data_IF_374876726584
#
_entry.id   IF_374876726584
#
_cell.length_a   1.000
_cell.length_b   1.000
_cell.length_c   1.000
_cell.angle_alpha   90.00
_cell.angle_beta   90.00
_cell.angle_gamma   90.00
#
_symmetry.space_group_name_H-M   'P 1'
#
loop_
_entity.id
_entity.type
_entity.pdbx_description
1 polymer ?
#
# COMPACT_ATOMS: atom_id res chain seq x y z
N UNK A 1 -12.21 6.62 5.93
CA UNK A 1 -10.50 7.05 5.77
C UNK A 1 -10.19 7.44 6.81
N UNK A 2 -10.60 8.77 7.44
CA UNK A 2 -10.32 9.81 8.53
C UNK A 2 -10.08 8.90 9.55
N UNK A 3 -9.46 9.48 10.13
CA UNK A 3 -8.69 9.24 12.05
C UNK A 3 -10.05 9.17 12.84
N UNK A 4 -10.42 8.80 13.52
CA UNK A 4 -11.52 8.60 14.49
C UNK A 4 -12.00 9.44 15.58
N UNK A 5 -10.38 10.73 15.79
CA UNK A 5 -10.45 11.81 16.61
C UNK A 5 -10.26 12.99 15.40
N UNK A 6 -10.29 12.92 14.25
CA UNK A 6 -10.21 14.06 13.42
C UNK A 6 -10.95 14.23 12.06
N UNK A 7 -11.91 13.93 11.69
CA UNK A 7 -12.88 13.73 10.69
C UNK A 7 -12.74 14.70 9.55
N UNK A 8 -12.71 14.25 8.15
CA UNK A 8 -12.92 15.44 7.36
C UNK A 8 -13.89 16.34 7.84
N UNK A 9 -13.53 17.74 6.41
CA UNK A 9 -15.01 18.68 6.71
C UNK A 9 -16.20 17.63 5.91
N UNK A 10 -17.25 18.11 6.52
CA UNK A 10 -18.32 17.31 6.12
C UNK A 10 -18.99 18.16 5.07
N UNK A 11 -18.17 19.14 4.26
CA UNK A 11 -18.50 19.82 2.93
C UNK A 11 -17.93 19.18 1.78
N UNK A 12 -16.90 18.49 1.91
CA UNK A 12 -16.28 17.59 1.13
C UNK A 12 -17.45 16.37 0.84
N UNK A 13 -17.04 15.66 -0.89
CA UNK A 13 -17.63 14.95 -1.65
C UNK A 13 -17.03 13.73 -0.46
N UNK A 14 -17.43 12.36 -1.03
CA UNK A 14 -16.85 11.00 -0.06
C UNK A 14 -15.70 11.01 -0.86
N UNK A 15 -15.13 11.09 -1.85
CA UNK A 15 -14.45 10.58 -3.17
C UNK A 15 -13.94 11.73 -3.35
N UNK A 16 -13.01 12.22 -1.77
CA UNK A 16 -12.17 13.57 -2.11
C UNK A 16 -10.98 13.35 -3.56
N UNK A 17 -10.14 14.26 -3.86
CA UNK A 17 -9.18 14.59 -4.52
C UNK A 17 -7.83 14.34 -3.61
N UNK A 18 -6.61 14.08 -4.00
CA UNK A 18 -5.64 13.81 -3.81
C UNK A 18 -4.95 15.40 -3.01
N UNK A 19 -5.29 16.40 -3.08
CA UNK A 19 -5.00 17.72 -2.42
C UNK A 19 -5.82 17.73 -1.87
N UNK A 20 -7.07 17.10 -1.23
CA UNK A 20 -7.99 17.22 -0.01
C UNK A 20 -7.53 16.55 1.34
N UNK A 21 -6.82 15.54 0.53
CA UNK A 21 -6.15 14.03 1.61
C UNK A 21 -4.73 14.64 2.03
N UNK A 22 -4.21 15.51 1.16
CA UNK A 22 -2.86 16.25 1.89
C UNK A 22 -3.46 17.70 2.64
N UNK A 23 -4.02 17.97 2.49
CA UNK A 23 -4.90 19.16 2.80
C UNK A 23 -5.25 18.16 4.77
N UNK A 24 -5.80 17.56 4.34
CA UNK A 24 -6.47 17.16 5.83
C UNK A 24 -5.20 16.53 6.49
N UNK A 25 -4.19 15.60 5.92
CA UNK A 25 -3.09 15.00 6.81
C UNK A 25 -1.89 16.56 6.90
N UNK A 26 -2.15 18.01 6.51
CA UNK A 26 -1.35 18.61 6.88
C UNK A 26 -2.33 19.88 8.39
N UNK A 27 -3.60 19.75 7.99
CA UNK A 27 -4.45 20.07 9.13
C UNK A 27 -4.22 19.04 10.31
N UNK A 28 -4.10 18.07 10.38
CA UNK A 28 -3.79 16.96 11.66
C UNK A 28 -2.28 17.25 11.82
N UNK A 29 -1.57 17.40 11.26
CA UNK A 29 -0.32 17.90 11.69
C UNK A 29 0.05 19.01 12.38
N UNK A 30 -0.75 20.13 11.95
CA UNK A 30 -1.40 21.35 12.68
C UNK A 30 -1.79 21.56 13.86
N UNK A 31 -2.85 20.87 13.97
CA UNK A 31 -3.49 20.41 14.86
C UNK A 31 -3.30 19.81 16.22
N UNK A 32 -2.39 18.75 16.27
CA UNK A 32 -1.43 18.07 16.31
C UNK A 32 -0.25 18.63 17.33
N UNK A 33 0.13 19.74 16.19
CA UNK A 33 1.62 20.68 16.76
C UNK A 33 2.63 19.56 15.90
N UNK A 34 3.01 18.43 15.19
CA UNK A 34 3.38 17.27 14.98
C UNK A 34 4.61 17.77 14.47
N UNK A 35 4.37 18.84 14.08
CA UNK A 35 5.86 19.56 12.68
C UNK A 35 7.13 19.67 13.42
N UNK A 36 6.74 19.74 14.49
CA UNK A 36 8.20 20.19 15.62
C UNK A 36 9.16 19.01 15.91
N UNK A 37 8.39 18.11 15.46
CA UNK A 37 9.07 16.52 15.90
C UNK A 37 9.40 15.90 14.15
N UNK A 38 9.41 16.85 12.78
CA UNK A 38 9.70 16.24 12.12
C UNK A 38 11.01 16.70 11.45
N UNK A 39 11.60 15.83 11.09
CA UNK A 39 12.87 16.83 10.50
C UNK A 39 12.75 16.11 8.55
N UNK A 40 11.95 17.55 7.69
CA UNK A 40 11.86 17.45 6.48
C UNK A 40 13.33 17.48 5.52
N UNK A 41 13.38 17.00 4.40
CA UNK A 41 14.79 16.52 3.48
C UNK A 41 15.71 16.02 4.13
N UNK A 42 15.63 15.15 5.28
CA UNK A 42 16.26 14.22 5.83
C UNK A 42 15.87 12.58 5.15
N UNK A 43 17.35 12.31 4.70
CA UNK A 43 16.95 10.62 4.36
C UNK A 43 17.50 9.82 5.54
N UNK A 44 16.95 9.29 5.77
CA UNK A 44 17.62 8.03 7.21
C UNK A 44 18.62 7.13 5.53
N UNK A 45 20.13 7.00 6.03
CA UNK A 45 20.75 6.42 5.69
C UNK A 45 21.31 5.04 6.03
N UNK A 46 20.63 4.49 6.87
CA UNK A 46 21.04 3.15 8.37
C UNK A 46 20.29 3.85 9.76
N UNK A 47 19.78 2.16 9.93
CA UNK A 47 19.16 2.29 11.26
C UNK A 47 20.16 0.48 11.58
N UNK A 48 20.75 0.64 12.60
CA UNK A 48 21.56 -0.57 13.35
C UNK A 48 21.33 -0.94 14.85
N UNK A 49 20.97 -2.14 15.21
CA UNK A 49 21.11 -2.09 16.67
C UNK A 49 22.03 -2.13 17.09
N UNK A 50 22.36 -1.92 18.49
CA UNK A 50 23.79 -1.76 19.18
C UNK A 50 23.46 -3.25 19.88
N UNK A 51 24.51 -3.90 19.82
CA UNK A 51 24.84 -4.85 20.46
C UNK A 51 24.66 -5.14 21.70
N UNK A 52 24.24 -5.96 22.51
CA UNK A 52 23.54 -6.55 23.57
C UNK A 52 24.67 -5.94 24.30
N UNK A 53 25.67 -6.50 24.03
CA UNK A 53 27.24 -6.34 25.09
C UNK A 53 27.88 -5.19 25.15
N UNK A 54 26.76 -3.95 24.59
CA UNK A 54 27.24 -2.36 24.91
C UNK A 54 26.22 -1.92 25.80
N UNK A 55 25.18 -2.50 25.84
CA UNK A 55 23.94 -1.52 26.52
C UNK A 55 23.01 -2.89 27.09
N UNK A 56 22.59 -2.45 28.10
CA UNK A 56 21.34 -3.00 29.21
C UNK A 56 20.66 -3.55 28.50
N UNK A 57 19.84 -2.41 27.59
CA UNK A 57 18.65 -2.13 26.44
C UNK A 57 18.71 -2.20 25.20
N UNK A 58 18.29 -2.74 24.13
CA UNK A 58 17.75 -2.56 23.00
C UNK A 58 17.80 -1.09 22.26
N UNK A 59 19.27 -0.43 21.61
CA UNK A 59 19.22 0.58 21.08
C UNK A 59 19.10 0.90 19.62
N UNK A 60 19.21 1.67 19.22
CA UNK A 60 19.51 1.92 17.93
C UNK A 60 20.42 3.06 17.38
N UNK A 61 21.22 3.18 16.63
CA UNK A 61 21.54 4.26 15.78
C UNK A 61 21.20 4.38 14.97
N UNK A 62 20.63 5.49 14.73
CA UNK A 62 20.19 6.00 13.15
C UNK A 62 21.23 6.98 12.54
N UNK A 63 21.33 6.88 11.42
CA UNK A 63 22.01 7.81 10.56
C UNK A 63 21.15 8.54 9.63
N UNK A 64 21.65 9.84 9.73
CA UNK A 64 20.39 10.03 8.62
C UNK A 64 21.58 11.47 7.71
N UNK A 65 20.94 11.71 7.02
CA UNK A 65 21.85 12.99 5.61
C UNK A 65 20.43 13.89 4.99
N UNK A 66 21.08 15.40 5.62
CA UNK A 66 20.21 16.08 4.70
C UNK A 66 20.36 16.19 2.96
N UNK A 67 19.62 15.98 2.45
CA UNK A 67 19.28 16.23 0.82
C UNK A 67 19.33 17.41 -0.11
N UNK A 68 19.15 18.45 0.40
CA UNK A 68 19.41 19.86 0.20
C UNK A 68 21.21 20.35 0.51
N UNK A 69 21.55 20.20 1.51
CA UNK A 69 23.23 20.45 1.79
C UNK A 69 23.86 19.17 1.92
N UNK A 70 24.30 18.91 0.91
CA UNK A 70 25.20 17.37 0.85
C UNK A 70 26.80 17.94 1.33
N UNK A 71 26.86 19.01 1.92
CA UNK A 71 28.04 18.87 2.21
C UNK A 71 27.71 18.70 3.79
N UNK A 72 26.77 18.82 4.48
CA UNK A 72 26.88 18.49 5.83
C UNK A 72 27.06 16.94 6.61
N UNK A 73 27.47 16.82 7.18
CA UNK A 73 28.26 15.47 7.93
C UNK A 73 27.07 14.35 7.89
N UNK A 74 27.20 12.99 7.86
CA UNK A 74 26.01 12.23 8.40
C UNK A 74 25.91 12.25 9.46
N UNK A 75 24.96 12.97 10.00
CA UNK A 75 24.34 12.84 11.55
C UNK A 75 24.01 11.43 11.77
N UNK A 76 23.92 11.57 13.18
CA UNK A 76 23.74 9.76 14.32
C UNK A 76 23.61 10.03 15.30
N UNK A 77 22.45 9.72 15.86
CA UNK A 77 21.82 9.78 17.15
C UNK A 77 21.36 8.32 17.40
N UNK A 78 21.18 8.13 19.01
CA UNK A 78 21.18 6.56 19.47
C UNK A 78 19.23 6.84 19.59
N UNK A 79 18.59 5.69 19.68
CA UNK A 79 17.15 6.02 19.93
C UNK A 79 17.15 4.54 20.56
N UNK A 80 15.97 4.74 21.83
CA UNK A 80 15.37 3.59 22.32
C UNK A 80 14.56 2.45 21.26
N UNK A 81 14.06 3.14 20.73
CA UNK A 81 13.02 2.44 19.62
C UNK A 81 12.78 2.70 18.14
N UNK A 82 12.08 2.29 17.13
CA UNK A 82 12.24 2.51 16.02
C UNK A 82 11.14 2.52 15.06
N UNK A 83 10.66 2.90 14.59
CA UNK A 83 8.90 2.68 13.78
C UNK A 83 9.39 3.18 12.81
N UNK A 84 9.18 2.05 11.73
CA UNK A 84 9.41 2.05 10.25
C UNK A 84 8.16 2.89 9.45
N UNK A 85 7.93 3.49 8.75
CA UNK A 85 6.64 3.85 8.26
C UNK A 85 7.35 4.62 6.95
N UNK A 86 8.08 3.99 5.74
CA UNK A 86 8.32 4.57 4.53
C UNK A 86 7.73 3.72 3.87
N UNK A 87 6.65 3.37 3.94
CA UNK A 87 5.62 2.92 2.74
C UNK A 87 5.99 1.68 2.15
N UNK A 88 4.96 1.04 0.98
CA UNK A 88 5.50 -0.08 0.07
C UNK A 88 5.14 0.32 -1.36
N UNK A 89 4.60 1.30 -2.00
CA UNK A 89 4.14 1.53 -3.40
C UNK A 89 4.96 2.66 -3.99
N UNK A 90 6.61 2.59 -3.91
CA UNK A 90 7.26 3.10 -4.38
C UNK A 90 8.07 2.79 -4.97
N UNK A 91 9.07 0.98 -4.81
CA UNK A 91 9.53 0.17 -5.81
C UNK A 91 8.70 -0.38 -6.59
N UNK A 92 9.02 0.10 -8.22
CA UNK A 92 8.25 -0.81 -8.93
C UNK A 92 8.78 -2.21 -9.10
N UNK A 93 7.24 -2.96 -9.20
CA UNK A 93 7.79 -4.79 -9.41
C UNK A 93 7.43 -4.49 -11.00
N UNK A 94 8.35 -5.23 -12.00
CA UNK A 94 7.94 -5.51 -13.30
C UNK A 94 8.26 -7.16 -13.83
N UNK A 95 7.16 -7.54 -13.65
CA UNK A 95 7.73 -9.43 -13.94
C UNK A 95 8.76 -9.46 -15.20
N UNK A 96 9.32 -10.48 -15.63
CA UNK A 96 10.18 -11.02 -16.71
C UNK A 96 8.52 -10.66 -18.20
N UNK A 97 9.27 -9.78 -19.09
CA UNK A 97 8.17 -10.26 -19.99
C UNK A 97 9.42 -10.44 -21.64
N UNK A 98 9.09 -11.43 -22.03
CA UNK A 98 9.79 -12.26 -23.08
C UNK A 98 9.85 -11.33 -24.36
N UNK A 99 10.93 -10.52 -24.60
CA UNK A 99 11.38 -9.86 -25.91
C UNK A 99 11.18 -8.20 -25.71
N UNK A 100 10.95 -8.05 -24.40
CA UNK A 100 10.53 -6.47 -24.02
C UNK A 100 11.52 -5.45 -24.45
N UNK A 101 12.93 -6.42 -24.17
CA UNK A 101 14.08 -5.37 -24.38
C UNK A 101 14.27 -4.91 -26.25
N UNK A 102 13.47 -5.52 -26.90
CA UNK A 102 12.95 -5.43 -28.32
C UNK A 102 12.15 -4.18 -28.35
N UNK A 103 11.37 -3.88 -27.62
CA UNK A 103 10.20 -2.97 -27.92
C UNK A 103 10.44 -2.12 -28.44
N UNK A 104 9.98 -1.39 -28.93
CA UNK A 104 9.94 -0.16 -29.78
C UNK A 104 9.13 1.02 -29.52
N UNK A 105 8.50 0.79 -28.22
CA UNK A 105 7.49 1.86 -28.00
C UNK A 105 7.77 2.45 -26.85
N UNK A 106 7.27 2.91 -25.94
CA UNK A 106 6.70 3.88 -24.80
C UNK A 106 6.98 2.21 -23.72
N UNK A 107 7.60 2.18 -23.05
CA UNK A 107 7.21 0.85 -21.76
C UNK A 107 7.59 1.95 -20.32
N UNK A 108 6.43 1.82 -19.59
CA UNK A 108 6.78 2.51 -18.34
C UNK A 108 5.98 1.35 -16.88
N UNK A 109 6.30 1.74 -16.00
CA UNK A 109 5.36 1.24 -14.43
C UNK A 109 4.74 2.54 -14.52
N UNK A 110 3.19 2.10 -13.67
CA UNK A 110 2.52 3.28 -13.29
C UNK A 110 2.99 4.20 -11.75
N UNK A 111 4.12 3.58 -11.34
CA UNK A 111 4.72 4.53 -10.62
C UNK A 111 5.18 5.72 -11.48
N UNK A 112 5.70 5.58 -12.86
CA UNK A 112 6.17 6.77 -13.61
C UNK A 112 4.74 7.49 -14.21
N UNK A 113 3.50 7.27 -14.34
CA UNK A 113 2.54 7.43 -14.92
C UNK A 113 2.07 8.76 -13.66
N UNK A 114 1.92 9.80 -14.86
CA UNK A 114 1.22 10.98 -14.27
C UNK A 114 0.25 12.02 -14.81
N UNK A 115 0.05 12.00 -16.59
CA UNK A 115 -0.67 12.69 -17.14
C UNK A 115 -1.00 12.05 -18.28
N UNK A 116 -2.41 11.77 -18.73
CA UNK A 116 -3.26 10.74 -20.04
C UNK A 116 -2.23 12.00 -21.46
N UNK A 117 -2.26 12.60 -21.52
CA UNK A 117 -2.15 14.05 -22.65
C UNK A 117 -1.15 12.90 -23.30
N UNK A 118 0.70 12.47 -22.91
CA UNK A 118 1.29 11.77 -23.77
C UNK A 118 0.99 10.46 -24.44
N UNK A 119 -0.43 10.35 -24.35
CA UNK A 119 -0.65 9.00 -24.80
C UNK A 119 -2.06 9.22 -25.62
N UNK A 120 -2.37 11.32 -26.52
CA UNK A 120 -3.18 10.84 -27.21
C UNK A 120 -2.88 10.01 -28.40
N UNK A 121 -4.30 9.74 -28.66
CA UNK A 121 -4.58 8.94 -30.45
C UNK A 121 -3.42 7.66 -30.07
N UNK A 122 -2.02 6.85 -29.06
CA UNK A 122 -2.05 5.92 -28.96
C UNK A 122 -2.57 4.91 -28.99
N UNK A 123 -2.02 3.70 -29.27
CA UNK A 123 -2.70 2.26 -28.55
C UNK A 123 -1.90 1.79 -27.15
N UNK A 124 -2.45 1.78 -26.54
CA UNK A 124 -1.78 1.39 -25.15
C UNK A 124 -2.24 -0.18 -24.50
N UNK A 125 -1.15 -0.97 -23.71
CA UNK A 125 -1.32 -1.98 -23.28
C UNK A 125 -0.99 -2.00 -22.06
N UNK A 126 -1.83 -2.27 -20.91
CA UNK A 126 -2.05 -1.75 -19.29
C UNK A 126 -1.74 -3.51 -18.78
N UNK A 127 -0.65 -4.00 -18.18
CA UNK A 127 -0.33 -5.01 -18.12
C UNK A 127 -0.93 -5.37 -16.17
N UNK A 128 -1.73 -5.45 -15.77
CA UNK A 128 -2.78 -5.58 -14.50
C UNK A 128 -3.80 -5.06 -14.33
N UNK A 129 -5.11 -5.79 -14.08
CA UNK A 129 -6.24 -4.84 -14.23
C UNK A 129 -6.51 -4.74 -12.51
N UNK A 130 -5.82 -4.14 -11.39
CA UNK A 130 -5.59 -4.17 -10.33
C UNK A 130 -5.99 -2.45 -10.24
N UNK A 131 -5.65 -1.65 -8.90
CA UNK A 131 -6.22 -0.77 -8.50
C UNK A 131 -5.70 0.58 -9.54
N UNK A 132 -4.59 0.42 -10.07
CA UNK A 132 -3.97 1.10 -10.48
C UNK A 132 -4.21 0.79 -11.95
N UNK A 133 -4.37 -0.32 -12.50
CA UNK A 133 -4.81 -0.84 -13.90
C UNK A 133 -5.94 -0.37 -14.80
N UNK A 134 -6.76 -0.53 -13.65
CA UNK A 134 -8.09 0.44 -14.04
C UNK A 134 -8.51 1.49 -13.95
N UNK A 135 -7.80 2.46 -12.92
CA UNK A 135 -7.99 3.43 -12.61
C UNK A 135 -7.14 4.89 -13.92
N UNK A 136 -6.19 4.51 -14.20
CA UNK A 136 -5.43 5.06 -15.28
C UNK A 136 -5.70 4.35 -16.70
N UNK A 137 -6.43 3.07 -16.96
CA UNK A 137 -7.00 2.80 -17.89
C UNK A 137 -8.34 4.13 -18.26
N UNK A 138 -9.09 4.07 -16.84
CA UNK A 138 -10.23 4.92 -17.41
C UNK A 138 -9.63 6.27 -17.49
N UNK A 139 -8.64 6.86 -16.65
CA UNK A 139 -8.32 7.98 -17.42
C UNK A 139 -7.31 8.29 -18.64
N UNK A 140 -7.10 7.34 -19.15
CA UNK A 140 -6.58 6.95 -20.07
C UNK A 140 -7.55 6.96 -21.35
N UNK A 141 -8.53 6.42 -21.24
CA UNK A 141 -10.27 6.40 -22.19
C UNK A 141 -10.01 7.49 -22.56
N UNK A 142 -10.31 8.82 -22.42
CA UNK A 142 -10.49 9.97 -23.43
C UNK A 142 -9.42 10.54 -23.92
N UNK A 143 -8.40 9.93 -24.02
CA UNK A 143 -7.13 10.83 -25.08
C UNK A 143 -6.50 9.50 -25.97
N UNK A 144 -6.38 7.87 -25.24
CA UNK A 144 -5.82 7.15 -26.26
C UNK A 144 -6.70 7.00 -27.09
N UNK A 145 -6.16 5.87 -28.45
CA UNK A 145 -7.18 5.76 -29.30
C UNK A 145 -7.40 4.24 -28.57
N UNK A 146 -6.68 3.58 -28.07
CA UNK A 146 -7.47 2.20 -27.87
C UNK A 146 -6.34 1.90 -26.44
N UNK A 147 -7.41 1.22 -25.37
CA UNK A 147 -6.73 0.59 -24.31
C UNK A 147 -7.20 -0.67 -23.81
N UNK A 148 -5.67 -1.83 -24.53
CA UNK A 148 -5.85 -2.96 -23.72
C UNK A 148 -5.90 -3.05 -22.30
N UNK A 149 -7.02 -3.31 -21.72
CA UNK A 149 -6.50 -3.56 -20.26
C UNK A 149 -6.47 -5.06 -19.95
N UNK A 150 -5.71 -5.23 -19.80
CA UNK A 150 -4.81 -6.57 -19.21
C UNK A 150 -5.19 -7.36 -18.42
N UNK A 151 -5.97 -8.67 -18.30
CA UNK A 151 -6.00 -9.30 -17.07
C UNK A 151 -5.50 -10.94 -16.80
N UNK A 152 -5.04 -10.93 -15.67
CA UNK A 152 -4.54 -12.22 -15.40
C UNK A 152 -5.82 -13.36 -15.09
N UNK A 153 -7.08 -12.96 -14.74
CA UNK A 153 -7.99 -13.17 -13.98
C UNK A 153 -8.92 -13.15 -14.70
N UNK A 154 -10.07 -13.21 -14.24
CA UNK A 154 -11.54 -12.97 -14.97
C UNK A 154 -11.66 -11.69 -15.20
N UNK A 155 -12.11 -10.85 -16.50
CA UNK A 155 -12.47 -9.73 -16.61
C UNK A 155 -13.54 -9.08 -15.35
N UNK A 156 -13.35 -8.01 -15.40
CA UNK A 156 -14.44 -7.14 -14.87
C UNK A 156 -15.68 -7.03 -15.16
N UNK A 157 -16.77 -6.96 -14.76
CA UNK A 157 -18.57 -7.80 -15.38
C UNK A 157 -18.84 -6.15 -15.27
N UNK A 158 -18.06 -4.79 -14.83
CA UNK A 158 -19.08 -3.68 -15.25
C UNK A 158 -18.36 -2.88 -17.00
N UNK A 159 -19.12 -1.92 -17.07
CA UNK A 159 -19.41 -1.58 -18.39
C UNK A 159 -18.25 -0.44 -18.41
N UNK A 160 -17.32 -0.40 -19.19
CA UNK A 160 -15.89 0.74 -19.40
C UNK A 160 -16.19 1.38 -20.69
N UNK A 161 -15.57 1.99 -20.60
CA UNK A 161 -15.48 2.94 -22.02
C UNK A 161 -15.37 2.43 -23.05
N UNK A 162 -15.88 2.58 -24.58
CA UNK A 162 -15.70 1.90 -25.40
C UNK A 162 -14.54 1.52 -26.03
N UNK A 163 -13.17 2.42 -26.16
CA UNK A 163 -12.10 1.95 -26.55
C UNK A 163 -11.53 1.29 -25.58
N UNK A 164 -11.76 0.71 -24.50
CA UNK A 164 -10.88 0.31 -23.28
C UNK A 164 -11.83 -1.15 -23.37
N UNK A 165 -10.50 -1.81 -24.06
CA UNK A 165 -10.39 -3.53 -24.47
C UNK A 165 -9.91 -4.34 -23.02
N UNK A 166 -10.59 -5.41 -22.52
CA UNK A 166 -10.74 -6.31 -21.42
C UNK A 166 -9.80 -7.59 -22.27
N UNK A 167 -8.81 -7.75 -22.33
CA UNK A 167 -8.09 -8.71 -22.64
C UNK A 167 -6.70 -9.36 -22.02
N UNK A 168 -6.44 -10.84 -22.27
CA UNK A 168 -5.35 -11.27 -21.40
C UNK A 168 -4.49 -10.76 -21.70
N UNK A 169 -3.35 -11.12 -20.55
CA UNK A 169 -1.93 -10.85 -20.29
C UNK A 169 -1.13 -10.53 -21.26
N UNK A 170 -0.31 -9.99 -21.28
CA UNK A 170 1.03 -9.92 -22.50
C UNK A 170 1.35 -11.04 -22.41
N UNK A 171 1.61 -11.70 -22.83
CA UNK A 171 2.70 -13.06 -22.97
C UNK A 171 3.57 -12.80 -23.39
N UNK A 172 4.55 -11.85 -24.67
CA UNK A 172 5.73 -11.67 -25.08
C UNK A 172 5.73 -10.33 -25.35
N UNK A 173 6.54 -9.70 -26.44
CA UNK A 173 7.05 -8.41 -27.16
C UNK A 173 7.77 -9.44 -28.52
N UNK A 174 6.91 -9.27 -29.71
CA UNK A 174 7.69 -9.96 -30.45
C UNK A 174 8.79 -8.82 -31.78
N UNK A 175 8.51 -8.42 -32.27
CA UNK A 175 9.01 -7.43 -32.56
C UNK A 175 8.34 -5.62 -33.17
N UNK A 176 9.01 -4.62 -32.59
CA UNK A 176 9.21 -3.46 -32.65
C UNK A 176 8.41 -3.09 -31.85
N UNK A 177 7.03 -3.26 -32.03
CA UNK A 177 5.85 -2.48 -31.30
C UNK A 177 5.13 -3.87 -31.09
N UNK A 178 4.96 -4.60 -31.85
CA UNK A 178 4.07 -6.39 -31.29
C UNK A 178 3.84 -6.46 -30.62
N UNK A 179 2.59 -6.74 -30.07
CA UNK A 179 2.35 -7.24 -28.87
C UNK A 179 1.65 -8.67 -28.86
N UNK A 180 2.28 -10.12 -28.21
CA UNK A 180 1.60 -11.10 -28.28
C UNK A 180 0.28 -11.27 -26.66
N UNK A 181 -0.73 -11.04 -26.83
CA UNK A 181 -1.11 -11.86 -25.70
C UNK A 181 -1.35 -13.30 -25.30
N UNK A 182 -1.80 -13.69 -23.85
CA UNK A 182 -1.93 -14.85 -23.79
C UNK A 182 -2.87 -15.71 -24.57
N UNK A 183 -4.03 -14.93 -25.36
CA UNK A 183 -4.99 -15.76 -25.94
C UNK A 183 -4.95 -16.14 -27.50
N UNK A 184 -2.81 -15.50 -27.57
CA UNK A 184 -2.78 -16.11 -28.46
C UNK A 184 -2.84 -14.71 -29.86
N UNK A 185 -3.84 -13.54 -29.41
CA UNK A 185 -3.53 -12.07 -29.91
C UNK A 185 -2.21 -11.46 -29.85
N UNK A 186 -2.27 -10.85 -31.66
CA UNK A 186 -0.95 -10.33 -31.57
C UNK A 186 -1.46 -8.86 -32.30
N UNK A 187 -1.22 -7.75 -31.99
CA UNK A 187 -1.57 -6.06 -32.42
C UNK A 187 -0.10 -5.11 -31.88
N UNK A 188 0.10 -4.34 -33.05
CA UNK A 188 1.05 -3.26 -32.83
C UNK A 188 0.37 -2.26 -31.86
N UNK A 189 1.11 -2.12 -30.40
CA UNK A 189 0.96 -0.79 -28.95
C UNK A 189 2.12 0.20 -29.50
N UNK A 190 1.86 0.89 -29.03
CA UNK A 190 2.56 2.37 -28.64
C UNK A 190 3.43 2.28 -27.23
N UNK A 191 2.67 1.76 -26.96
CA UNK A 191 2.99 2.49 -25.08
C UNK A 191 2.27 0.82 -24.36
N UNK A 192 3.43 0.63 -23.57
CA UNK A 192 2.98 -0.39 -22.39
C UNK A 192 3.14 0.37 -21.08
N UNK A 193 2.30 0.64 -19.77
CA UNK A 193 2.19 0.64 -18.69
C UNK A 193 1.95 -1.09 -18.15
N UNK A 194 3.06 -0.86 -17.41
CA UNK A 194 3.30 -1.85 -15.89
C UNK A 194 1.68 -1.92 -14.70
N UNK A 195 1.04 -2.10 -14.77
CA UNK A 195 0.30 -2.25 -13.28
C UNK A 195 0.87 -3.20 -12.36
N UNK A 196 1.89 -3.87 -12.18
CA UNK A 196 1.95 -4.73 -11.71
C UNK A 196 2.45 -4.48 -10.09
N UNK A 197 2.23 -3.58 -9.57
CA UNK A 197 2.35 -3.57 -8.31
C UNK A 197 4.08 -2.79 -7.97
N UNK A 198 3.92 -3.50 -6.51
CA UNK A 198 5.28 -2.77 -5.94
C UNK A 198 6.51 -3.84 -5.18
N UNK A 199 7.34 -3.58 -4.78
CA UNK A 199 8.40 -4.36 -3.80
C UNK A 199 8.06 -4.07 -2.26
N UNK A 200 7.97 -4.38 -1.14
CA UNK A 200 8.77 -4.08 -0.32
C UNK A 200 10.22 -4.06 -0.44
N UNK A 201 10.56 -2.46 0.45
CA UNK A 201 12.00 -1.71 0.18
C UNK A 201 12.74 -1.17 1.73
N UNK A 202 13.70 -1.68 1.74
CA UNK A 202 14.02 -1.14 3.11
C UNK A 202 16.01 -0.94 3.25
N UNK A 203 16.07 -0.06 2.57
CA UNK A 203 17.54 -0.35 2.17
C UNK A 203 18.65 0.70 3.30
N UNK A 204 17.60 1.22 3.40
CA UNK A 204 18.27 1.93 5.47
C UNK A 204 18.49 0.69 6.17
N UNK A 205 17.77 -0.26 6.65
CA UNK A 205 17.92 -1.34 7.39
C UNK A 205 19.10 -2.19 7.44
N UNK A 206 20.22 -1.91 8.46
CA UNK A 206 21.11 -3.29 8.33
C UNK A 206 20.98 -4.30 8.35
N UNK A 207 21.69 -5.50 7.79
CA UNK A 207 21.60 -6.97 7.83
C UNK A 207 21.68 -7.43 9.42
N UNK A 208 21.96 -6.21 10.47
CA UNK A 208 22.49 -6.67 11.73
C UNK A 208 20.23 -6.58 11.97
N UNK A 209 19.75 -5.90 11.51
CA UNK A 209 18.31 -5.67 11.71
C UNK A 209 17.31 -7.29 11.92
N UNK A 210 18.22 -8.38 10.90
CA UNK A 210 17.88 -9.35 10.62
C UNK A 210 16.49 -9.57 9.62
N UNK A 211 16.04 -8.62 9.28
CA UNK A 211 14.42 -9.12 8.68
C UNK A 211 15.32 -9.40 6.98
N UNK A 212 14.20 -9.94 7.04
CA UNK A 212 14.67 -11.07 5.28
C UNK A 212 12.98 -10.73 4.59
N UNK A 213 13.45 -10.51 3.40
CA UNK A 213 11.98 -10.01 2.37
C UNK A 213 12.36 -11.04 1.42
N UNK A 214 11.40 -12.07 0.84
CA UNK A 214 11.34 -13.12 -0.15
C UNK A 214 9.84 -13.05 -0.30
N UNK A 215 10.20 -12.77 -2.07
CA UNK A 215 8.67 -12.70 -2.58
C UNK A 215 7.46 -11.93 -2.60
N UNK A 216 8.11 -10.94 -1.70
CA UNK A 216 6.87 -10.13 -0.88
C UNK A 216 6.74 -10.47 0.01
N UNK A 217 7.14 -11.04 0.65
CA UNK A 217 6.92 -11.34 2.33
C UNK A 217 8.54 -11.15 3.10
N UNK A 218 7.69 -10.38 4.01
CA UNK A 218 8.66 -9.64 5.21
C UNK A 218 8.69 -10.85 6.15
N UNK A 219 9.75 -11.51 6.59
CA UNK A 219 9.78 -12.25 7.38
C UNK A 219 10.54 -12.14 8.91
N UNK A 220 9.86 -12.41 10.28
CA UNK A 220 10.14 -11.66 11.65
C UNK A 220 9.46 -11.12 12.15
N UNK A 221 8.09 -11.00 11.28
CA UNK A 221 7.12 -10.00 12.03
C UNK A 221 5.95 -10.65 12.55
N UNK A 222 5.46 -10.58 13.84
CA UNK A 222 4.82 -10.37 14.23
C UNK A 222 3.32 -9.54 14.35
N UNK A 223 2.30 -10.32 13.89
CA UNK A 223 1.21 -9.44 13.31
C UNK A 223 1.60 -8.39 12.33
N UNK A 224 2.21 -8.54 11.11
CA UNK A 224 2.63 -7.90 10.47
C UNK A 224 3.28 -6.17 10.61
N UNK A 225 3.58 -6.47 12.05
CA UNK A 225 3.65 -5.00 13.09
C UNK A 225 5.21 -5.28 13.90
N UNK A 226 5.40 -6.67 14.69
CA UNK A 226 6.21 -6.32 15.65
C UNK A 226 7.31 -7.00 14.89
N UNK A 227 8.90 -6.78 14.91
CA UNK A 227 9.44 -7.46 14.87
C UNK A 227 9.99 -8.27 15.76
N UNK A 228 10.03 -9.63 15.56
CA UNK A 228 10.04 -10.86 16.65
C UNK A 228 11.54 -10.65 17.62
N UNK A 229 12.69 -10.48 16.68
CA UNK A 229 14.14 -10.20 17.14
C UNK A 229 14.12 -9.05 17.99
N UNK A 230 13.90 -8.15 17.83
CA UNK A 230 14.27 -6.74 18.38
C UNK A 230 12.81 -6.33 18.49
N UNK A 231 11.98 -6.50 19.74
CA UNK A 231 10.66 -5.74 20.19
C UNK A 231 10.84 -4.32 20.04
N UNK A 232 11.77 -3.52 19.90
CA UNK A 232 11.77 -2.22 20.35
C UNK A 232 11.60 -1.43 18.36
N UNK A 233 11.73 -2.65 17.57
CA UNK A 233 11.64 -1.67 16.15
C UNK A 233 10.25 -2.79 15.60
N UNK A 234 9.30 -1.76 15.15
CA UNK A 234 7.96 -2.20 14.55
C UNK A 234 7.72 -1.29 12.94
N UNK A 235 6.49 -2.19 12.39
CA UNK A 235 6.74 -1.34 11.02
C UNK A 235 5.28 -1.13 10.78
N UNK A 236 4.87 0.02 10.22
CA UNK A 236 3.21 0.59 10.13
C UNK A 236 3.22 0.37 8.93
N UNK A 237 2.02 0.04 8.36
CA UNK A 237 0.93 -0.03 7.03
C UNK A 237 1.79 -0.65 5.93
N UNK A 238 2.25 -1.96 6.60
CA UNK A 238 2.77 -2.64 5.40
C UNK A 238 1.91 -3.71 5.14
N UNK A 239 0.66 -3.98 5.58
CA UNK A 239 -0.68 -4.54 4.75
C UNK A 239 -0.97 -4.22 4.21
N UNK A 240 -1.83 -4.75 2.87
CA UNK A 240 -2.30 -4.10 1.84
C UNK A 240 -3.60 -4.54 1.82
N UNK A 241 -4.54 -4.17 0.71
CA UNK A 241 -6.10 -4.06 0.88
C UNK A 241 -7.01 -3.99 1.84
N UNK A 242 -6.74 -2.40 2.73
CA UNK A 242 -7.20 -2.10 4.01
C UNK A 242 -7.68 -0.55 4.09
N UNK A 243 -8.69 -0.87 5.05
CA UNK A 243 -8.67 0.77 5.26
C UNK A 243 -8.09 1.77 6.13
N UNK A 244 -6.98 2.47 5.30
CA UNK A 244 -5.92 2.97 5.73
C UNK A 244 -5.59 4.03 7.40
N UNK A 245 -5.51 4.91 7.17
CA UNK A 245 -5.38 5.53 8.40
C UNK A 245 -5.96 4.88 9.67
N UNK A 246 -7.46 4.39 9.67
CA UNK A 246 -7.96 3.34 10.95
C UNK A 246 -6.90 2.30 11.30
N UNK A 247 -6.33 1.61 10.05
CA UNK A 247 -5.95 0.48 10.62
C UNK A 247 -4.14 1.01 10.79
N UNK A 248 -3.56 2.43 10.67
CA UNK A 248 -2.16 2.70 10.93
C UNK A 248 -2.51 3.44 12.55
N UNK A 249 -3.54 3.80 13.14
CA UNK A 249 -4.28 4.36 13.76
C UNK A 249 -3.54 3.07 15.10
N UNK A 250 -4.99 2.16 14.76
CA UNK A 250 -4.43 0.82 15.48
C UNK A 250 -3.18 -0.29 15.78
N UNK A 251 -2.60 0.13 14.57
CA UNK A 251 -1.28 -0.54 14.84
C UNK A 251 -0.31 0.26 15.69
N UNK A 252 -0.10 1.66 15.50
CA UNK A 252 0.36 2.41 16.24
C UNK A 252 0.25 2.55 17.77
N UNK A 253 -1.28 2.33 17.66
CA UNK A 253 -1.52 2.25 19.66
C UNK A 253 -1.34 1.22 20.25
N UNK A 254 -1.10 -0.18 19.42
CA UNK A 254 -0.65 -1.42 19.55
C UNK A 254 1.38 -1.23 20.11
N UNK A 255 1.87 -0.78 19.23
CA UNK A 255 3.23 -0.40 19.54
C UNK A 255 3.22 0.24 20.53
N UNK A 256 2.72 1.37 20.78
CA UNK A 256 2.82 2.51 22.04
C UNK A 256 2.61 1.51 23.34
N UNK A 257 1.50 0.57 23.12
CA UNK A 257 1.25 -0.11 24.53
C UNK A 257 2.30 -0.91 25.05
N UNK A 258 2.88 -1.50 23.69
CA UNK A 258 4.34 -2.53 24.09
C UNK A 258 5.54 -1.42 24.71
N UNK A 259 5.62 -0.31 23.86
CA UNK A 259 6.79 0.41 24.44
C UNK A 259 6.61 1.44 25.60
N UNK A 260 5.30 1.38 26.75
CA UNK A 260 5.12 2.16 27.07
C UNK A 260 4.76 0.45 28.32
N UNK A 261 5.03 -0.45 28.20
CA UNK A 261 4.67 -1.88 29.01
C UNK A 261 3.27 -1.81 29.62
N UNK A 262 1.95 -1.12 28.81
CA UNK A 262 0.83 -1.73 29.53
C UNK A 262 0.49 -3.30 28.58
N UNK A 263 1.11 -3.25 27.80
CA UNK A 263 0.77 -4.46 26.79
C UNK A 263 2.30 -5.56 27.04
N UNK A 264 2.35 -6.87 27.20
CA UNK A 264 3.74 -7.28 27.10
C UNK A 264 3.15 -8.94 25.91
N UNK A 265 4.72 -8.20 25.42
CA UNK A 265 4.44 -9.38 23.63
C UNK A 265 5.08 -10.64 24.61
N UNK A 266 3.92 -11.68 23.73
CA UNK A 266 4.46 -13.48 23.90
C UNK A 266 5.65 -13.88 23.57
N UNK A 267 6.20 -14.35 24.01
CA UNK A 267 7.74 -15.07 24.21
C UNK A 267 7.93 -15.09 22.72
N UNK A 268 9.03 -14.92 22.15
CA UNK A 268 10.14 -14.94 20.90
C UNK A 268 9.52 -16.13 20.25
N UNK A 269 9.49 -17.49 21.44
CA UNK A 269 9.06 -18.58 20.95
C UNK A 269 7.79 -18.96 20.09
N UNK A 270 6.62 -18.26 21.25
CA UNK A 270 5.47 -17.82 20.60
C UNK A 270 5.36 -16.79 19.30
N UNK A 271 5.56 -15.93 19.33
CA UNK A 271 5.70 -15.44 18.19
C UNK A 271 5.82 -16.25 16.97
N UNK A 272 7.75 -16.55 16.60
CA UNK A 272 7.85 -17.40 15.95
C UNK A 272 7.40 -18.11 15.47
N UNK A 273 6.47 -19.06 16.31
CA UNK A 273 5.05 -20.22 15.89
C UNK A 273 4.42 -19.75 15.23
N UNK A 274 3.70 -18.39 16.14
CA UNK A 274 2.63 -17.78 15.74
C UNK A 274 2.51 -17.33 13.43
N UNK A 275 3.83 -16.78 13.40
CA UNK A 275 4.33 -16.63 12.14
C UNK A 275 4.56 -17.84 11.29
N UNK A 276 5.07 -18.75 11.88
CA UNK A 276 4.89 -19.88 11.09
C UNK A 276 3.51 -20.57 10.48
N UNK A 277 2.85 -20.94 11.72
CA UNK A 277 1.39 -21.27 11.75
C UNK A 277 0.40 -20.36 10.49
N UNK A 278 0.92 -18.96 10.99
CA UNK A 278 -0.04 -18.28 9.56
C UNK A 278 0.41 -18.31 8.15
N UNK A 279 1.71 -18.72 8.25
CA UNK A 279 2.49 -18.62 6.85
C UNK A 279 1.66 -20.45 6.16
N UNK A 280 2.29 -21.83 6.86
CA UNK A 280 1.68 -22.51 6.67
C UNK A 280 0.36 -22.92 5.73
N UNK A 281 -0.69 -22.31 7.00
CA UNK A 281 -2.18 -21.72 6.44
C UNK A 281 -2.36 -21.36 5.30
N UNK A 282 -1.65 -20.16 4.88
CA UNK A 282 -1.64 -19.52 3.92
C UNK A 282 -1.34 -20.53 2.74
N UNK A 283 -0.14 -21.13 2.34
CA UNK A 283 -0.07 -22.02 1.50
C UNK A 283 -0.92 -23.42 1.48
N UNK A 284 -1.30 -23.62 2.59
CA UNK A 284 -2.70 -24.84 2.33
C UNK A 284 -3.86 -24.63 1.73
N UNK A 285 -3.89 -23.31 1.63
CA UNK A 285 -5.42 -22.61 0.34
C UNK A 285 -4.64 -22.15 -0.55
N UNK A 286 -3.43 -22.77 -0.92
CA UNK A 286 -3.32 -22.70 -2.51
C UNK A 286 -2.57 -21.29 -3.04
N UNK A 287 -2.57 -20.06 -1.76
CA UNK A 287 -2.15 -19.06 -2.28
C UNK A 287 -0.69 -18.72 -2.57
N UNK A 288 -0.17 -18.14 -2.74
CA UNK A 288 1.47 -18.11 -3.07
C UNK A 288 1.83 -16.82 -1.81
N UNK A 289 2.91 -17.43 -1.28
CA UNK A 289 3.54 -16.50 0.06
C UNK A 289 3.64 -14.76 -0.11
N UNK A 290 3.83 -14.34 -1.62
CA UNK A 290 3.40 -12.81 -1.95
C UNK A 290 2.31 -12.52 -0.96
N UNK A 291 1.20 -12.94 -0.81
CA UNK A 291 0.04 -12.61 -0.33
C UNK A 291 0.52 -12.69 1.21
N UNK A 292 0.96 -12.99 1.74
CA UNK A 292 1.06 -12.99 3.54
C UNK A 292 0.80 -11.69 4.46
N UNK A 293 0.95 -10.76 3.61
CA UNK A 293 0.69 -9.46 4.01
C UNK A 293 -0.95 -8.62 3.62
N UNK A 294 -1.28 -9.50 2.44
CA UNK A 294 -2.99 -9.29 2.16
C UNK A 294 -3.69 -9.75 2.79
N UNK A 295 -4.46 -8.55 3.36
CA UNK A 295 -5.73 -8.39 4.74
C UNK A 295 -7.09 -8.46 3.49
N UNK A 296 -6.99 -9.05 3.06
CA UNK A 296 -8.37 -9.27 2.49
C UNK A 296 -9.86 -9.66 3.01
N UNK A 297 -11.06 -10.11 2.78
CA UNK A 297 -11.82 -10.68 2.92
C UNK A 297 -12.65 -10.86 4.56
N UNK A 298 -12.09 -9.55 4.95
CA UNK A 298 -12.99 -9.08 6.47
C UNK A 298 -12.11 -9.29 7.08
N UNK A 299 -10.56 -9.84 6.75
CA UNK A 299 -8.89 -10.42 7.85
C UNK A 299 -8.66 -9.01 8.21
N UNK A 300 -8.77 -7.65 7.65
CA UNK A 300 -8.38 -6.34 8.40
C UNK A 300 -9.00 -6.18 9.31
N UNK A 301 -10.36 -6.30 9.73
CA UNK A 301 -11.55 -6.39 10.58
C UNK A 301 -10.86 -6.93 12.05
N UNK A 302 -10.62 -8.78 11.74
CA UNK A 302 -10.53 -8.86 12.59
C UNK A 302 -9.05 -8.96 13.21
N UNK A 303 -8.10 -8.64 12.46
CA UNK A 303 -6.54 -8.21 12.40
C UNK A 303 -6.96 -6.72 13.51
N UNK A 304 -7.85 -5.60 13.34
CA UNK A 304 -8.01 -4.47 13.74
C UNK A 304 -8.39 -4.61 15.24
N UNK A 305 -9.20 -5.62 15.68
CA UNK A 305 -9.90 -5.84 16.81
C UNK A 305 -9.04 -6.77 17.57
N UNK A 306 -8.38 -7.75 17.00
CA UNK A 306 -7.15 -8.19 17.82
C UNK A 306 -6.06 -7.18 18.01
N UNK A 307 -5.70 -6.00 17.81
CA UNK A 307 -5.00 -5.01 17.94
C UNK A 307 -5.78 -4.48 19.28
N UNK A 308 -6.71 -3.66 18.91
CA UNK A 308 -7.27 -3.26 19.81
C UNK A 308 -7.58 -4.14 21.21
N UNK A 309 -8.09 -5.06 21.27
CA UNK A 309 -7.79 -6.16 22.40
C UNK A 309 -6.77 -6.20 22.93
N UNK A 310 -5.25 -6.33 21.87
CA UNK A 310 -3.99 -6.34 23.02
C UNK A 310 -3.83 -5.33 23.36
N UNK A 311 -4.18 -4.18 22.95
CA UNK A 311 -3.67 -2.63 22.86
C UNK A 311 -4.58 -1.99 24.33
N UNK A 312 -5.41 -2.95 24.74
CA UNK A 312 -6.59 -2.35 25.35
C UNK A 312 -7.50 -0.79 24.95
N UNK A 313 -7.78 -1.35 23.80
CA UNK A 313 -8.38 0.54 23.26
C UNK A 313 -9.66 0.14 22.55
N UNK A 314 -10.41 1.16 22.52
CA UNK A 314 -11.56 0.66 21.45
C UNK A 314 -11.15 0.26 20.19
N UNK A 315 -12.18 -0.10 19.62
CA UNK A 315 -11.97 -1.03 18.22
C UNK A 315 -12.37 0.16 16.99
N UNK A 316 -12.85 -0.54 16.18
CA UNK A 316 -13.58 0.82 14.84
C UNK A 316 -14.69 0.20 15.08
N UNK A 317 -15.63 1.24 14.61
CA UNK A 317 -16.95 1.41 14.53
C UNK A 317 -17.59 0.01 13.47
N UNK A 318 -18.00 -0.41 13.85
CA UNK A 318 -18.18 -1.46 12.99
C UNK A 318 -19.44 -0.95 11.61
N UNK A 319 -19.69 -0.04 11.81
CA UNK A 319 -20.36 0.93 10.63
C UNK A 319 -19.13 1.48 9.53
N UNK A 320 -17.70 1.11 9.80
CA UNK A 320 -16.55 1.49 8.98
C UNK A 320 -16.64 0.37 8.12
N UNK A 321 -16.96 -0.90 8.65
CA UNK A 321 -16.35 -2.24 7.84
C UNK A 321 -17.87 -1.89 6.66
N UNK A 322 -18.89 -1.97 7.40
CA UNK A 322 -20.19 -1.75 6.28
C UNK A 322 -20.22 -1.06 5.34
N UNK A 323 -19.91 0.19 5.66
CA UNK A 323 -19.31 1.18 4.69
C UNK A 323 -18.34 0.87 3.62
N UNK A 324 -17.40 0.30 4.17
CA UNK A 324 -15.82 -0.20 3.04
C UNK A 324 -16.74 -0.74 2.71
N UNK A 325 -17.36 -2.18 2.77
CA UNK A 325 -17.73 -3.47 2.25
C UNK A 325 -18.66 -3.10 1.02
N UNK A 326 -20.07 -2.00 1.27
CA UNK A 326 -20.41 -1.38 0.64
C UNK A 326 -19.79 -0.79 -0.19
N UNK A 327 -18.59 0.35 -0.74
CA UNK A 327 -18.15 0.93 -1.33
C UNK A 327 -17.17 -0.08 -2.74
N UNK A 328 -16.51 -1.03 -1.57
CA UNK A 328 -15.58 -2.11 -2.25
C UNK A 328 -16.50 -2.96 -3.48
N UNK A 329 -18.15 -3.32 -3.09
CA UNK A 329 -18.77 -3.92 -4.10
C UNK A 329 -19.15 -2.86 -5.47
N UNK A 330 -19.31 -1.26 -4.83
CA UNK A 330 -19.79 -0.34 -5.73
C UNK A 330 -18.53 -0.41 -7.04
N UNK A 331 -17.44 -0.15 -6.14
CA UNK A 331 -16.39 -0.27 -7.09
C UNK A 331 -16.26 -1.44 -8.24
N UNK A 332 -16.75 -2.57 -7.69
CA UNK A 332 -16.68 -3.98 -8.78
C UNK A 332 -17.71 -3.60 -9.54
N UNK A 333 -18.84 -3.39 -9.83
CA UNK A 333 -20.14 -3.10 -10.20
C UNK A 333 -20.70 -1.59 -11.18
N UNK A 334 -19.77 -1.03 -10.68
CA UNK A 334 -20.04 0.59 -11.13
C UNK A 334 -18.83 1.21 -11.47
N UNK A 335 -17.91 0.89 -12.31
CA UNK A 335 -16.85 1.24 -12.15
C UNK A 335 -16.41 2.83 -12.42
N UNK A 336 -17.55 3.30 -13.15
CA UNK A 336 -17.34 4.59 -13.75
C UNK A 336 -17.91 5.48 -12.86
N UNK A 337 -18.92 5.21 -12.25
CA UNK A 337 -19.75 6.11 -11.59
C UNK A 337 -19.84 6.04 -9.70
N UNK A 338 -18.95 5.21 -9.42
CA UNK A 338 -19.34 5.33 -7.52
C UNK A 338 -18.67 5.94 -6.79
N UNK A 339 -17.28 6.95 -7.87
CA UNK A 339 -16.94 8.26 -7.50
C UNK A 339 -17.79 9.57 -6.75
N UNK A 340 -18.99 9.32 -8.19
CA UNK A 340 -20.35 10.01 -7.60
C UNK A 340 -21.09 10.15 -6.57
N UNK A 341 -20.41 8.39 -5.79
CA UNK A 341 -21.42 8.61 -4.67
C UNK A 341 -21.37 9.19 -3.26
N UNK A 342 -22.49 9.47 -2.55
CA UNK A 342 -21.80 10.32 -1.34
C UNK A 342 -22.41 9.45 0.25
N UNK A 343 -21.71 9.74 1.12
CA UNK A 343 -21.80 8.73 2.40
C UNK A 343 -21.84 9.51 3.20
N UNK A 344 -22.64 9.56 4.12
CA UNK A 344 -22.45 9.93 5.81
C UNK A 344 -22.52 8.75 6.60
N UNK A 345 -21.53 9.03 7.47
CA UNK A 345 -20.88 7.85 8.59
C UNK A 345 -21.57 8.91 9.42
N UNK A 346 -22.44 8.14 10.96
CA UNK A 346 -22.56 8.23 12.23
C UNK A 346 -21.93 7.30 13.03
N UNK A 347 -22.50 7.34 14.28
CA UNK A 347 -21.43 6.64 15.33
C UNK A 347 -22.65 5.07 15.39
N UNK A 348 -23.71 4.92 14.87
CA UNK A 348 -24.31 4.23 14.84
C UNK A 348 -25.10 3.19 13.68
N UNK A 349 -24.49 4.24 12.37
CA UNK A 349 -25.30 4.03 10.93
C UNK A 349 -24.22 4.47 10.15
N UNK A 350 -24.48 4.53 8.89
CA UNK A 350 -23.96 4.86 7.63
C UNK A 350 -25.25 4.94 6.55
N UNK A 351 -25.12 6.00 5.98
CA UNK A 351 -26.24 6.34 4.45
C UNK A 351 -25.62 6.54 3.51
N UNK A 352 -26.50 6.22 1.89
CA UNK A 352 -26.17 6.82 1.18
C UNK A 352 -26.81 8.66 0.92
N UNK A 353 -26.05 9.61 0.24
CA UNK A 353 -26.84 10.46 0.68
C UNK A 353 -27.36 11.02 -0.94
N UNK A 354 -28.30 11.72 -1.25
CA UNK A 354 -28.23 12.29 -2.55
C UNK A 354 -27.89 13.62 -2.69
N UNK A 355 -27.28 14.22 -3.10
CA UNK A 355 -27.24 15.59 -3.81
C UNK A 355 -28.44 16.01 -3.38
N UNK A 356 -29.03 17.04 -2.44
CA UNK A 356 -30.09 17.93 -2.42
C UNK A 356 -30.21 18.75 -3.94
N UNK A 357 -31.08 18.55 -4.73
CA UNK A 357 -31.57 19.12 -6.04
C UNK A 357 -31.54 20.47 -5.53
#
# INVERSE_FOLDING_TARGET
MAFTDFPFRDTLPSFIGHADVLKYLEDYADHFKLLRHIKFWTVVESVTPIKKEESDREKWIVKVKNVLDKSRPVESDVFDAVIVCNGHYSVPYTPPIPGLEEFKGDFIHSHHYRRPDGYKDKIVAMIGAGNSGTDIAVDLASFAKKVFLCHWNAPMTTKLPDNVEQIQTVKAIKRDKMVEFADGREEEVDAIIACTGYDYSFPFLSPECQLTIHNKHIKQLYLHLMHIVYPTMSFIGITYKVCPFPQFAAQVRLVLAVLEGSFVLPSRQEMEEEERITFEKLLESGKHERFYHFLDDGKQWAYNTQLANMGGFEDLNPCVEDLYNKVSLQRKINAMNYKNMRYRLTDDWWEQVSDAK
#
